data_IF_448886841190
#
_entry.id   IF_448886841190
#
_cell.length_a   1.000
_cell.length_b   1.000
_cell.length_c   1.000
_cell.angle_alpha   90.00
_cell.angle_beta   90.00
_cell.angle_gamma   90.00
#
_symmetry.space_group_name_H-M   'P 1'
#
loop_
_entity.id
_entity.type
_entity.pdbx_description
1 polymer ?
#
# COMPACT_ATOMS: atom_id res chain seq x y z
N UNK A 1 -37.55 73.12 28.95
CA UNK A 1 -36.45 73.80 29.03
C UNK A 1 -35.52 73.35 29.56
N UNK A 2 -34.34 73.19 29.09
CA UNK A 2 -33.09 72.35 29.22
C UNK A 2 -32.70 71.96 30.54
N UNK A 3 -32.44 70.61 30.87
CA UNK A 3 -31.13 70.83 31.76
C UNK A 3 -30.20 69.82 31.63
N UNK A 4 -29.00 70.09 30.85
CA UNK A 4 -27.59 69.48 30.90
C UNK A 4 -27.37 68.26 32.14
N UNK A 5 -26.92 67.77 32.31
CA UNK A 5 -25.96 66.90 33.20
C UNK A 5 -24.57 66.54 31.94
N UNK A 6 -23.78 67.38 32.68
CA UNK A 6 -22.28 67.43 31.94
C UNK A 6 -21.68 66.44 33.46
N UNK A 7 -21.05 65.62 32.36
CA UNK A 7 -19.97 64.56 32.86
C UNK A 7 -18.38 65.30 33.31
N UNK A 8 -18.00 65.01 34.19
CA UNK A 8 -16.58 65.14 34.68
C UNK A 8 -15.82 64.06 34.33
N UNK A 9 -14.55 63.84 34.23
CA UNK A 9 -13.48 62.60 34.46
C UNK A 9 -13.17 62.41 35.40
N UNK A 10 -12.80 61.17 36.14
CA UNK A 10 -11.80 61.12 36.97
C UNK A 10 -11.10 59.85 36.89
N UNK A 11 -10.22 59.24 37.39
CA UNK A 11 -9.01 58.63 36.56
C UNK A 11 -8.72 56.96 37.29
N UNK A 12 -7.71 56.23 35.73
CA UNK A 12 -6.36 55.23 36.87
C UNK A 12 -7.27 54.23 36.77
N UNK A 13 -7.00 52.89 36.22
CA UNK A 13 -6.86 51.72 37.03
C UNK A 13 -6.51 50.80 36.09
N UNK A 14 -4.97 50.57 35.42
CA UNK A 14 -4.12 49.73 35.01
C UNK A 14 -4.54 48.74 35.02
N UNK A 15 -5.80 47.92 34.51
CA UNK A 15 -5.73 46.39 34.88
C UNK A 15 -4.92 45.56 33.78
N UNK A 16 -3.61 45.02 34.33
CA UNK A 16 -2.78 44.11 33.52
C UNK A 16 -3.25 42.78 33.43
N UNK A 17 -4.19 42.38 32.13
CA UNK A 17 -4.62 41.50 31.70
C UNK A 17 -3.66 40.13 31.64
N UNK A 18 -3.39 39.84 32.93
CA UNK A 18 -2.46 38.80 33.00
C UNK A 18 -3.25 37.69 32.34
N UNK A 19 -2.65 37.41 31.17
CA UNK A 19 -3.03 36.48 29.79
C UNK A 19 -3.20 35.38 30.30
N UNK A 20 -4.07 34.41 30.53
CA UNK A 20 -3.97 33.44 30.61
C UNK A 20 -3.15 32.81 29.91
N UNK A 21 -2.30 31.92 30.34
CA UNK A 21 -1.44 31.18 29.36
C UNK A 21 -2.24 29.42 29.50
N UNK A 22 -3.34 29.48 28.67
CA UNK A 22 -3.80 28.29 28.38
C UNK A 22 -3.12 27.73 28.14
N UNK A 23 -2.52 26.65 29.22
CA UNK A 23 -2.35 25.07 29.00
C UNK A 23 -2.95 24.45 27.88
N UNK A 24 -2.70 24.67 27.20
CA UNK A 24 -3.37 23.80 26.03
C UNK A 24 -3.56 22.07 26.44
N UNK A 25 -4.40 21.75 26.92
CA UNK A 25 -4.18 20.51 27.22
C UNK A 25 -4.49 19.26 26.24
N UNK A 26 -3.91 18.52 25.67
CA UNK A 26 -4.13 17.40 24.52
C UNK A 26 -6.09 17.30 24.56
N UNK A 27 -6.38 17.71 23.78
CA UNK A 27 -7.82 17.39 23.68
C UNK A 27 -7.95 15.68 23.74
N UNK A 28 -8.36 14.85 24.50
CA UNK A 28 -8.56 13.55 23.79
C UNK A 28 -9.63 13.70 22.27
N UNK A 29 -9.18 12.53 21.48
CA UNK A 29 -9.73 12.95 20.21
C UNK A 29 -11.46 12.54 20.30
N UNK A 30 -12.47 13.18 19.53
CA UNK A 30 -14.00 12.36 19.60
C UNK A 30 -14.03 10.97 19.70
N UNK A 31 -15.41 10.77 20.76
CA UNK A 31 -15.25 9.37 21.10
C UNK A 31 -15.55 8.90 19.55
N UNK A 32 -15.84 9.94 18.84
CA UNK A 32 -16.57 8.96 17.27
C UNK A 32 -14.99 8.71 16.38
N UNK A 33 -14.34 8.83 17.16
CA UNK A 33 -12.72 8.76 16.49
C UNK A 33 -11.71 7.69 17.04
N UNK A 34 -11.38 6.54 15.67
CA UNK A 34 -10.06 5.51 16.79
C UNK A 34 -8.97 6.32 16.07
N UNK A 35 -7.85 5.84 16.61
CA UNK A 35 -6.83 5.50 15.37
C UNK A 35 -6.89 4.49 14.88
N UNK A 36 -6.22 4.53 13.56
CA UNK A 36 -6.87 3.29 12.86
C UNK A 36 -4.78 2.69 12.71
N UNK A 37 -4.35 1.54 13.20
CA UNK A 37 -3.92 1.46 14.03
C UNK A 37 -2.38 0.81 13.10
N UNK A 38 -2.80 -0.14 12.47
CA UNK A 38 -1.48 0.16 11.23
C UNK A 38 -1.16 1.45 10.41
N UNK A 39 -1.87 2.60 10.60
CA UNK A 39 -1.15 3.74 10.08
C UNK A 39 -0.58 4.70 11.06
N UNK A 40 0.19 3.88 12.62
CA UNK A 40 0.94 4.59 13.16
C UNK A 40 2.33 4.58 12.26
N UNK A 41 3.00 5.93 12.63
CA UNK A 41 4.48 6.17 12.00
C UNK A 41 5.25 5.49 12.66
N UNK A 42 6.63 4.61 12.16
CA UNK A 42 8.00 3.84 12.77
C UNK A 42 8.18 4.66 14.31
N UNK A 43 8.05 6.25 14.41
CA UNK A 43 8.56 6.61 15.82
C UNK A 43 7.52 6.85 16.42
N UNK A 44 5.85 6.24 16.05
CA UNK A 44 4.77 6.55 17.07
C UNK A 44 4.19 7.62 17.03
N UNK A 45 4.73 9.11 16.14
CA UNK A 45 4.42 10.35 16.53
C UNK A 45 2.76 10.65 15.59
N UNK A 46 2.70 9.91 14.60
CA UNK A 46 2.10 10.35 13.96
C UNK A 46 1.24 9.05 13.31
N UNK A 47 -0.47 9.22 12.72
CA UNK A 47 -0.84 8.39 12.34
C UNK A 47 -2.24 8.70 11.91
N UNK A 48 -3.12 7.85 11.35
CA UNK A 48 -4.38 8.33 10.68
C UNK A 48 -5.63 7.83 11.35
N UNK A 49 -6.37 8.74 12.13
CA UNK A 49 -7.39 9.08 12.89
C UNK A 49 -8.78 9.25 11.73
N UNK A 50 -9.59 7.91 11.56
CA UNK A 50 -10.60 7.20 11.31
C UNK A 50 -12.17 7.20 12.32
N UNK A 51 -12.98 7.05 11.29
CA UNK A 51 -14.69 7.12 12.06
C UNK A 51 -14.86 5.70 12.34
N UNK A 52 -15.07 5.88 13.80
CA UNK A 52 -15.29 4.32 14.48
C UNK A 52 -16.30 3.54 14.15
N UNK A 53 -16.17 2.51 13.88
CA UNK A 53 -17.70 1.68 13.28
C UNK A 53 -17.94 0.65 14.67
N UNK A 54 -18.81 1.05 15.70
CA UNK A 54 -19.54 -0.39 16.70
C UNK A 54 -19.54 -1.43 15.99
N UNK A 55 -18.91 -2.46 15.84
CA UNK A 55 -19.21 -3.75 15.15
C UNK A 55 -19.66 -4.37 16.12
N UNK A 56 -21.27 -4.64 16.29
CA UNK A 56 -21.72 -5.63 17.20
C UNK A 56 -22.28 -7.01 15.97
N UNK A 57 -21.52 -8.00 16.26
CA UNK A 57 -21.89 -9.26 15.39
C UNK A 57 -23.49 -9.68 15.25
N UNK A 58 -23.94 -9.38 14.05
CA UNK A 58 -25.60 -10.29 13.63
C UNK A 58 -26.51 -8.79 13.59
N UNK A 59 -25.78 -8.03 12.80
CA UNK A 59 -26.85 -6.92 12.62
C UNK A 59 -26.56 -5.44 12.73
N UNK A 60 -25.77 -4.94 11.71
CA UNK A 60 -24.85 -4.42 12.02
C UNK A 60 -25.52 -2.52 12.37
N UNK A 61 -24.56 -1.94 13.44
CA UNK A 61 -25.30 -0.44 13.72
C UNK A 61 -23.75 -0.34 13.04
N UNK A 62 -23.53 0.55 11.94
CA UNK A 62 -22.35 1.09 12.04
C UNK A 62 -22.78 2.77 12.57
N UNK A 63 -21.96 3.34 13.57
CA UNK A 63 -22.35 5.06 14.48
C UNK A 63 -21.74 5.60 12.83
N UNK A 64 -23.09 6.02 12.13
CA UNK A 64 -23.55 7.02 10.98
C UNK A 64 -22.93 7.86 11.56
N UNK A 65 -22.14 9.16 11.05
CA UNK A 65 -21.93 10.49 11.56
C UNK A 65 -23.51 10.91 12.20
N UNK A 66 -23.66 11.70 12.77
CA UNK A 66 -24.89 12.02 13.11
C UNK A 66 -25.54 13.16 11.84
N UNK A 67 -26.91 13.22 11.71
CA UNK A 67 -27.26 13.97 10.30
C UNK A 67 -26.53 15.53 10.32
N UNK A 68 -25.90 15.19 9.18
CA UNK A 68 -25.11 16.75 8.63
C UNK A 68 -23.24 16.73 8.82
N UNK A 69 -23.00 15.57 9.95
CA UNK A 69 -21.33 15.11 9.84
C UNK A 69 -20.99 14.45 8.63
N UNK A 70 -19.46 14.75 8.29
CA UNK A 70 -19.34 14.16 7.01
C UNK A 70 -18.16 12.81 7.73
N UNK A 71 -18.16 11.42 7.05
CA UNK A 71 -17.28 10.95 6.86
C UNK A 71 -15.95 11.31 6.42
N UNK A 72 -14.73 11.53 7.52
CA UNK A 72 -13.95 12.54 7.09
C UNK A 72 -12.37 11.23 8.07
N UNK A 73 -11.40 11.13 6.94
CA UNK A 73 -10.24 10.73 8.06
C UNK A 73 -9.08 12.19 8.10
N UNK A 74 -8.43 12.18 9.64
CA UNK A 74 -7.86 12.81 10.02
C UNK A 74 -6.28 12.68 9.85
N UNK A 75 -5.50 13.48 10.08
CA UNK A 75 -4.25 12.60 9.72
C UNK A 75 -3.65 13.47 11.61
N UNK A 76 -2.82 12.72 12.45
CA UNK A 76 -3.10 13.46 13.78
C UNK A 76 -1.67 13.06 13.97
N UNK A 77 -1.32 14.00 14.86
CA UNK A 77 -0.02 13.63 15.83
C UNK A 77 -0.47 13.12 17.27
N UNK A 78 -0.21 11.98 17.42
CA UNK A 78 -0.59 10.96 18.63
C UNK A 78 0.37 11.29 19.93
N UNK A 79 1.69 11.86 19.73
CA UNK A 79 2.39 12.50 20.92
C UNK A 79 1.48 13.45 21.99
N UNK A 80 1.00 14.38 20.65
CA UNK A 80 0.31 15.74 21.56
C UNK A 80 -1.10 15.34 21.53
N UNK A 81 -1.73 14.32 20.84
CA UNK A 81 -3.51 14.01 20.66
C UNK A 81 -4.06 15.46 19.70
N UNK A 82 -2.98 15.35 19.01
CA UNK A 82 -3.69 16.82 18.08
C UNK A 82 -3.98 16.13 16.53
N UNK A 83 -5.23 16.86 16.22
CA UNK A 83 -5.60 16.77 14.71
C UNK A 83 -5.36 17.61 14.03
N UNK A 84 -3.84 16.69 13.20
CA UNK A 84 -3.41 18.18 11.88
C UNK A 84 -3.80 18.67 10.68
N UNK A 85 -5.30 17.63 10.51
CA UNK A 85 -6.69 18.29 9.91
C UNK A 85 -7.05 17.01 8.79
N UNK A 86 -7.79 17.50 7.81
CA UNK A 86 -8.81 16.16 7.32
C UNK A 86 -8.01 15.89 6.17
N UNK A 87 -8.07 15.13 5.80
CA UNK A 87 -7.07 14.17 4.42
C UNK A 87 -8.57 14.04 3.20
N UNK A 88 -8.09 14.73 2.70
CA UNK A 88 -8.76 14.68 1.41
C UNK A 88 -9.25 13.27 0.59
N UNK A 89 -10.77 13.21 0.38
CA UNK A 89 -10.98 11.88 -0.63
C UNK A 89 -10.64 10.69 0.18
N UNK A 90 -10.65 10.93 1.34
CA UNK A 90 -10.61 10.09 2.17
C UNK A 90 -12.11 9.81 3.22
N UNK A 91 -12.18 8.87 3.07
CA UNK A 91 -14.19 8.72 4.05
C UNK A 91 -13.64 7.09 4.77
N UNK A 92 -12.84 6.46 5.40
CA UNK A 92 -12.97 4.76 5.44
C UNK A 92 -13.10 4.60 7.00
N UNK A 93 -14.28 3.66 7.16
CA UNK A 93 -15.29 3.51 8.18
C UNK A 93 -14.15 2.46 8.56
N UNK A 94 -13.69 2.23 9.81
CA UNK A 94 -12.99 1.48 10.32
C UNK A 94 -13.86 -0.01 10.56
N UNK A 95 -13.23 -1.12 10.10
CA UNK A 95 -13.74 -2.70 9.78
C UNK A 95 -14.91 -2.29 8.64
N UNK A 96 -15.37 -1.38 7.88
CA UNK A 96 -16.02 -1.72 7.06
C UNK A 96 -15.57 -2.83 5.93
N UNK A 97 -16.84 -3.62 5.87
CA UNK A 97 -16.50 -4.61 4.63
C UNK A 97 -16.32 -3.93 3.39
N UNK A 98 -15.24 -4.47 2.60
CA UNK A 98 -15.12 -4.40 1.27
C UNK A 98 -14.17 -2.79 0.87
N UNK A 99 -13.74 -2.30 1.90
CA UNK A 99 -13.31 -0.84 1.92
C UNK A 99 -11.90 -1.32 3.28
N UNK A 100 -10.54 -0.60 2.53
CA UNK A 100 -9.59 -0.51 3.61
C UNK A 100 -8.71 0.62 3.38
N UNK A 101 -7.97 0.86 3.99
CA UNK A 101 -6.88 1.56 4.41
C UNK A 101 -5.53 1.74 4.46
N UNK A 102 -4.91 1.29 3.75
CA UNK A 102 -3.56 1.11 3.97
C UNK A 102 -2.45 2.46 4.19
N UNK A 103 -1.87 2.64 4.96
CA UNK A 103 -0.79 2.97 5.03
C UNK A 103 0.67 3.33 5.47
N UNK A 104 1.58 3.54 4.59
CA UNK A 104 3.30 3.09 4.30
C UNK A 104 4.01 4.09 4.60
N UNK A 105 4.81 3.91 5.39
CA UNK A 105 5.68 4.88 5.66
C UNK A 105 7.10 4.71 5.41
N UNK A 106 7.95 6.26 5.50
CA UNK A 106 9.14 6.14 5.21
C UNK A 106 9.62 5.68 7.03
N UNK A 107 11.20 4.87 6.50
CA UNK A 107 11.72 4.44 8.19
C UNK A 107 12.09 5.61 8.96
N UNK A 108 11.74 6.99 8.49
CA UNK A 108 12.21 8.18 9.08
C UNK A 108 10.78 8.97 9.47
N UNK A 109 9.86 8.55 8.87
CA UNK A 109 8.45 9.28 9.45
C UNK A 109 8.08 10.37 9.04
N UNK A 110 9.03 10.85 7.76
CA UNK A 110 9.16 12.00 7.37
C UNK A 110 7.78 11.73 6.07
N UNK A 111 7.16 11.19 5.62
CA UNK A 111 6.38 10.69 4.56
C UNK A 111 5.21 9.36 4.91
N UNK A 112 4.44 9.69 4.98
CA UNK A 112 3.83 8.64 4.85
C UNK A 112 2.13 8.66 3.52
N UNK A 113 2.75 7.64 2.72
CA UNK A 113 1.45 7.28 1.38
C UNK A 113 0.25 6.69 1.77
N UNK A 114 -0.77 7.24 1.82
CA UNK A 114 -2.56 6.74 2.67
C UNK A 114 -2.49 6.29 0.88
N UNK A 115 -3.45 4.81 1.00
CA UNK A 115 -4.56 4.57 -0.04
C UNK A 115 -5.46 4.03 0.61
N UNK A 116 -6.87 5.02 0.10
CA UNK A 116 -8.14 4.34 0.68
C UNK A 116 -8.71 3.15 -0.53
N UNK A 117 -8.94 2.08 -0.25
CA UNK A 117 -9.18 1.22 -1.08
C UNK A 117 -10.80 0.99 -0.62
N UNK A 118 -11.46 1.14 -1.93
CA UNK A 118 -13.30 0.48 -2.19
C UNK A 118 -13.42 -1.02 -2.48
N UNK A 119 -14.23 -1.15 -3.08
CA UNK A 119 -14.37 -3.01 -3.05
C UNK A 119 -14.06 -2.99 -4.23
N UNK A 120 -13.63 -2.24 -5.44
CA UNK A 120 -13.17 -2.34 -6.33
C UNK A 120 -11.74 -1.35 -6.63
N UNK A 121 -10.73 -1.69 -6.75
CA UNK A 121 -8.97 -1.16 -6.89
C UNK A 121 -9.31 0.62 -5.57
N UNK A 122 -8.47 0.95 -5.68
CA UNK A 122 -8.48 2.46 -5.09
C UNK A 122 -9.65 3.18 -5.05
N UNK A 123 -9.85 4.29 -4.00
CA UNK A 123 -10.76 5.47 -4.20
C UNK A 123 -9.80 6.54 -4.63
N UNK A 124 -8.56 6.54 -3.64
CA UNK A 124 -7.68 7.60 -3.61
C UNK A 124 -6.58 7.04 -3.01
N UNK A 125 -5.19 7.76 -3.66
CA UNK A 125 -4.01 7.76 -2.99
C UNK A 125 -3.28 9.31 -3.02
N UNK A 126 -3.04 9.30 -1.65
CA UNK A 126 -2.20 10.28 -2.09
C UNK A 126 -0.44 10.25 -0.64
N UNK A 127 0.30 11.49 -0.96
CA UNK A 127 1.28 11.85 -0.15
C UNK A 127 0.89 12.37 0.79
N UNK A 128 1.33 12.09 2.46
CA UNK A 128 1.09 13.11 3.81
C UNK A 128 2.68 13.48 4.09
N UNK A 129 2.78 14.55 4.48
CA UNK A 129 4.09 14.91 4.76
C UNK A 129 3.65 15.86 5.64
N UNK A 130 4.32 15.53 7.20
CA UNK A 130 4.19 16.29 8.29
C UNK A 130 4.90 17.60 8.53
N UNK A 131 4.08 18.91 9.05
CA UNK A 131 4.99 19.65 8.79
C UNK A 131 4.72 20.91 10.43
N UNK A 132 5.27 20.33 11.13
CA UNK A 132 4.53 20.84 12.71
C UNK A 132 3.50 20.62 13.51
N UNK A 133 2.84 21.97 13.21
CA UNK A 133 1.38 21.71 13.87
C UNK A 133 0.37 21.66 12.29
N UNK A 134 0.80 20.72 11.19
CA UNK A 134 0.22 21.01 10.52
C UNK A 134 0.53 19.52 9.07
N UNK A 135 0.05 19.59 7.83
CA UNK A 135 0.55 18.89 6.97
C UNK A 135 0.40 19.11 6.02
N UNK A 136 1.24 18.74 4.54
CA UNK A 136 1.06 18.70 3.12
C UNK A 136 0.35 17.20 2.44
N UNK A 137 -0.73 17.24 1.62
CA UNK A 137 -1.48 16.26 1.01
C UNK A 137 -0.71 16.54 -0.47
N UNK A 138 -0.44 15.53 -1.06
CA UNK A 138 -0.15 16.02 -2.55
C UNK A 138 -1.04 14.42 -3.49
N UNK A 139 -1.77 14.36 -4.09
CA UNK A 139 -2.45 13.77 -5.03
C UNK A 139 -1.97 12.81 -5.97
N UNK A 140 -1.23 11.74 -5.54
CA UNK A 140 -0.57 10.50 -6.80
C UNK A 140 -1.56 10.16 -7.32
N UNK A 141 -2.91 9.29 -7.16
CA UNK A 141 -3.91 8.41 -7.15
C UNK A 141 -4.51 8.93 -8.47
N UNK A 142 -4.72 10.82 -8.69
CA UNK A 142 -5.73 11.04 -9.53
C UNK A 142 -4.91 10.45 -10.80
N UNK A 143 -3.57 11.18 -11.30
CA UNK A 143 -2.66 10.65 -12.12
C UNK A 143 -2.45 9.42 -12.74
N UNK A 144 -2.28 8.46 -11.90
CA UNK A 144 -1.92 7.32 -12.11
C UNK A 144 -3.77 6.55 -12.56
N UNK A 145 -5.19 6.66 -12.23
CA UNK A 145 -6.23 6.69 -12.39
C UNK A 145 -6.55 7.43 -13.94
N UNK A 146 -5.99 8.48 -14.31
CA UNK A 146 -6.31 9.27 -15.48
C UNK A 146 -5.33 8.78 -16.36
N UNK A 147 -3.90 8.11 -16.02
CA UNK A 147 -3.07 7.34 -17.08
C UNK A 147 -3.80 5.96 -17.59
N UNK A 148 -4.18 5.20 -16.90
CA UNK A 148 -4.92 3.92 -16.94
C UNK A 148 -6.11 3.96 -17.72
N UNK A 149 -6.91 4.97 -17.22
CA UNK A 149 -7.91 5.11 -18.26
C UNK A 149 -8.12 5.77 -19.73
N UNK A 150 -7.11 6.49 -19.51
CA UNK A 150 -6.54 7.12 -20.88
C UNK A 150 -6.35 5.75 -21.74
N UNK A 151 -5.74 4.80 -21.81
CA UNK A 151 -5.01 3.28 -21.93
C UNK A 151 -6.46 2.28 -22.55
N UNK A 152 -7.03 2.10 -21.19
CA UNK A 152 -8.32 1.23 -20.93
C UNK A 152 -9.32 1.81 -22.28
N UNK A 153 -9.03 3.18 -22.21
CA UNK A 153 -10.57 4.05 -23.23
C UNK A 153 -10.21 3.59 -24.53
N UNK A 154 -8.98 3.78 -25.24
CA UNK A 154 -8.26 3.00 -26.46
C UNK A 154 -8.90 1.64 -26.98
N UNK A 155 -9.19 0.75 -25.56
CA UNK A 155 -9.35 -0.39 -25.91
C UNK A 155 -11.21 -0.63 -26.07
N UNK A 156 -11.61 0.31 -25.36
CA UNK A 156 -12.91 0.46 -25.35
C UNK A 156 -13.72 1.24 -24.62
N UNK A 157 -14.39 2.33 -25.25
CA UNK A 157 -14.38 3.26 -24.60
C UNK A 157 -15.47 3.57 -23.47
N UNK A 158 -16.40 2.85 -23.16
CA UNK A 158 -17.56 2.69 -22.06
C UNK A 158 -17.21 1.40 -21.06
N UNK A 159 -15.84 1.39 -20.88
CA UNK A 159 -15.24 0.92 -19.64
C UNK A 159 -14.70 1.42 -18.62
N UNK A 160 -14.88 1.40 -17.63
CA UNK A 160 -13.56 2.08 -16.80
C UNK A 160 -12.69 0.94 -15.69
N UNK A 161 -12.35 1.32 -15.41
CA UNK A 161 -11.38 0.19 -15.45
C UNK A 161 -10.51 0.08 -13.50
N UNK A 162 -10.91 -0.80 -12.92
CA UNK A 162 -10.43 -1.19 -11.31
C UNK A 162 -9.04 -1.06 -11.41
N UNK A 163 -8.47 -0.32 -10.51
CA UNK A 163 -7.39 0.02 -10.70
C UNK A 163 -6.17 -0.40 -9.02
N UNK A 164 -5.04 -1.10 -8.99
CA UNK A 164 -4.63 -1.86 -8.28
C UNK A 164 -3.16 -1.51 -7.80
N UNK A 165 -2.94 0.00 -7.53
CA UNK A 165 -1.61 0.21 -7.38
C UNK A 165 -1.07 -0.20 -6.33
N UNK A 166 0.41 -0.45 -6.35
CA UNK A 166 1.52 -1.09 -5.31
C UNK A 166 2.30 0.66 -5.59
N UNK A 167 2.45 0.59 -4.16
CA UNK A 167 3.55 1.87 -4.32
C UNK A 167 5.14 1.29 -2.96
N UNK A 168 6.01 1.93 -3.40
CA UNK A 168 7.47 1.81 -3.02
C UNK A 168 8.20 2.52 -2.97
N UNK A 169 8.78 2.93 -1.49
CA UNK A 169 9.39 3.75 -0.68
C UNK A 169 10.76 3.47 -1.33
N UNK A 170 11.59 3.57 -2.24
CA UNK A 170 12.91 4.24 -2.49
C UNK A 170 13.96 4.60 -1.46
N UNK A 171 15.32 4.00 -1.08
CA UNK A 171 16.21 4.86 -1.06
C UNK A 171 16.16 6.26 -1.15
N UNK A 172 15.59 7.20 -0.21
CA UNK A 172 15.72 8.49 -0.92
C UNK A 172 14.38 9.27 -0.99
N UNK A 173 13.94 10.15 -1.14
CA UNK A 173 12.66 10.94 -1.52
C UNK A 173 12.18 10.68 -2.77
N UNK A 174 11.83 9.63 -3.19
CA UNK A 174 11.40 8.57 -4.04
C UNK A 174 10.48 7.29 -3.92
N UNK A 175 8.96 7.78 -4.81
CA UNK A 175 7.99 6.80 -4.46
C UNK A 175 8.23 5.69 -5.99
N UNK A 176 8.44 4.65 -5.84
CA UNK A 176 8.36 4.14 -7.18
C UNK A 176 6.57 3.53 -7.42
N UNK A 177 6.18 3.53 -8.14
CA UNK A 177 4.50 3.00 -8.30
C UNK A 177 4.15 1.80 -9.54
N UNK A 178 3.57 1.12 -9.02
CA UNK A 178 2.87 -0.13 -10.18
C UNK A 178 1.46 -0.14 -9.74
N UNK A 179 1.11 -0.21 -10.75
CA UNK A 179 -0.44 -0.60 -10.70
C UNK A 179 -0.95 -1.31 -12.08
N UNK A 180 -1.43 -2.26 -11.49
CA UNK A 180 -2.23 -3.12 -12.52
C UNK A 180 -3.97 -2.51 -12.48
N UNK A 181 -4.08 -3.02 -13.66
CA UNK A 181 -5.90 -2.60 -13.76
C UNK A 181 -6.49 -3.17 -14.71
N UNK A 182 -7.99 -3.83 -14.76
CA UNK A 182 -9.01 -4.30 -15.36
C UNK A 182 -9.76 -3.73 -15.17
N UNK A 183 -10.92 -3.81 -17.06
CA UNK A 183 -12.34 -3.63 -16.58
C UNK A 183 -13.49 -4.36 -16.14
N UNK A 184 -12.62 -6.09 -15.74
CA UNK A 184 -13.66 -6.80 -15.51
C UNK A 184 -13.22 -7.46 -14.48
N UNK A 185 -12.73 -6.93 -13.33
CA UNK A 185 -11.54 -7.73 -12.13
C UNK A 185 -12.99 -9.36 -11.36
N UNK A 186 -14.17 -9.06 -11.83
CA UNK A 186 -15.05 -10.24 -11.40
C UNK A 186 -14.66 -11.55 -12.33
N UNK A 187 -13.75 -10.88 -13.05
CA UNK A 187 -14.17 -11.65 -14.84
C UNK A 187 -14.95 -12.74 -14.83
N UNK A 188 -16.17 -12.16 -15.21
CA UNK A 188 -17.95 -12.18 -15.75
C UNK A 188 -17.61 -12.88 -16.94
N UNK A 189 -18.23 -13.69 -16.97
CA UNK A 189 -18.63 -14.44 -18.30
C UNK A 189 -19.08 -13.73 -19.57
N UNK A 190 -18.83 -14.00 -20.68
CA UNK A 190 -18.96 -12.98 -21.73
C UNK A 190 -19.00 -12.10 -21.44
N UNK A 191 -18.15 -10.83 -20.63
CA UNK A 191 -17.90 -9.73 -20.73
C UNK A 191 -16.12 -9.93 -21.24
N UNK A 192 -15.75 -9.09 -22.71
CA UNK A 192 -14.30 -8.93 -23.15
C UNK A 192 -13.43 -8.09 -21.92
N UNK A 193 -12.51 -8.94 -21.02
CA UNK A 193 -11.56 -8.01 -20.08
C UNK A 193 -10.56 -7.30 -20.86
N UNK A 194 -10.16 -6.38 -20.74
CA UNK A 194 -9.10 -5.11 -21.07
C UNK A 194 -7.74 -5.09 -19.91
N UNK A 195 -6.66 -4.78 -20.46
CA UNK A 195 -5.94 -5.27 -19.09
C UNK A 195 -4.79 -3.35 -19.53
N UNK A 196 -4.82 -3.14 -18.30
CA UNK A 196 -3.50 -2.03 -18.64
C UNK A 196 -2.66 -2.02 -17.54
N UNK A 197 -1.43 -1.41 -17.47
CA UNK A 197 -0.15 -1.36 -16.39
C UNK A 197 0.10 0.47 -16.68
N UNK A 198 0.48 0.31 -15.51
CA UNK A 198 1.07 1.41 -15.22
C UNK A 198 2.26 1.22 -14.62
N UNK A 199 3.38 2.17 -14.48
CA UNK A 199 4.72 2.20 -14.25
C UNK A 199 5.24 3.86 -14.21
N UNK A 200 5.70 4.10 -12.81
CA UNK A 200 5.89 5.67 -12.26
C UNK A 200 6.89 5.78 -10.86
N UNK A 201 6.99 6.69 -11.46
CA UNK A 201 8.40 7.49 -10.22
C UNK A 201 7.86 8.62 -9.79
N UNK A 202 7.40 8.87 -8.67
CA UNK A 202 7.28 10.25 -7.95
C UNK A 202 8.13 10.80 -6.98
N UNK A 203 8.18 11.80 -7.32
CA UNK A 203 8.96 13.09 -6.32
C UNK A 203 8.68 13.55 -4.94
N UNK A 204 8.72 13.40 -4.10
CA UNK A 204 7.51 13.79 -3.13
C UNK A 204 8.41 15.22 -2.88
N UNK A 205 9.42 15.71 -3.00
CA UNK A 205 9.90 16.91 -2.53
C UNK A 205 9.67 17.73 -3.52
N UNK A 206 10.02 17.49 -5.26
CA UNK A 206 9.20 18.21 -6.32
C UNK A 206 7.60 17.92 -6.41
N UNK A 207 7.29 17.30 -5.93
CA UNK A 207 5.79 16.86 -5.93
C UNK A 207 5.37 16.76 -7.54
N UNK A 208 6.39 15.64 -8.28
CA UNK A 208 5.97 15.65 -9.66
C UNK A 208 6.44 13.89 -9.71
N UNK A 209 5.56 13.65 -10.87
CA UNK A 209 5.98 12.42 -11.84
C UNK A 209 7.29 12.81 -12.40
N UNK A 210 7.76 11.56 -11.94
CA UNK A 210 9.37 12.12 -12.66
C UNK A 210 9.49 10.97 -14.08
N UNK A 211 8.74 10.11 -13.92
CA UNK A 211 8.42 8.83 -14.73
C UNK A 211 7.09 8.61 -14.64
N UNK A 212 6.60 8.12 -15.55
CA UNK A 212 4.83 7.73 -15.96
C UNK A 212 4.81 7.12 -17.86
N UNK A 213 4.80 5.80 -17.15
CA UNK A 213 4.69 4.56 -18.70
C UNK A 213 3.39 4.13 -18.22
N UNK A 214 2.33 4.15 -18.53
CA UNK A 214 0.98 3.37 -18.74
C UNK A 214 0.92 2.70 -20.25
N UNK A 215 0.65 1.69 -20.16
CA UNK A 215 0.69 0.76 -21.69
C UNK A 215 -0.58 -0.01 -21.69
N UNK A 216 -1.26 -0.30 -22.27
CA UNK A 216 -1.73 -2.03 -22.42
C UNK A 216 -0.90 -3.18 -22.46
N UNK A 217 -1.53 -3.97 -21.65
CA UNK A 217 -1.00 -5.24 -21.90
C UNK A 217 -1.96 -6.27 -22.33
N UNK A 218 -1.78 -7.66 -22.46
CA UNK A 218 -2.00 -9.36 -22.67
C UNK A 218 -2.77 -9.68 -21.50
N UNK A 219 -3.90 -10.33 -21.41
CA UNK A 219 -4.22 -11.27 -20.38
C UNK A 219 -2.95 -12.07 -19.89
N UNK A 220 -2.12 -12.54 -21.06
CA UNK A 220 -1.04 -13.60 -20.47
C UNK A 220 0.04 -12.90 -19.66
N UNK A 221 0.43 -11.62 -20.70
CA UNK A 221 1.07 -10.76 -19.08
C UNK A 221 0.66 -9.96 -18.35
N UNK A 222 -0.86 -9.91 -17.75
CA UNK A 222 -1.23 -9.72 -16.43
C UNK A 222 -1.49 -11.06 -15.91
N UNK A 223 -1.21 -12.24 -16.21
CA UNK A 223 -0.84 -13.68 -15.39
C UNK A 223 0.35 -13.51 -15.27
N UNK A 224 1.51 -13.75 -16.15
CA UNK A 224 2.93 -13.51 -15.69
C UNK A 224 2.80 -12.80 -14.37
N UNK A 225 2.86 -11.41 -14.27
CA UNK A 225 2.50 -10.43 -13.75
C UNK A 225 2.00 -10.77 -12.56
N UNK A 226 0.75 -11.31 -11.79
CA UNK A 226 0.11 -11.91 -10.73
C UNK A 226 1.13 -13.03 -9.91
N UNK A 227 0.94 -13.52 -10.99
CA UNK A 227 1.53 -14.93 -10.78
C UNK A 227 3.96 -14.92 -10.39
N UNK A 228 4.15 -13.70 -10.73
CA UNK A 228 5.66 -13.63 -10.54
C UNK A 228 5.58 -12.52 -9.10
N UNK A 229 4.70 -11.37 -9.01
CA UNK A 229 4.31 -10.47 -7.70
C UNK A 229 3.89 -11.53 -6.54
N UNK A 230 3.50 -12.33 -7.25
CA UNK A 230 2.07 -12.48 -5.53
C UNK A 230 3.20 -14.02 -5.30
N UNK A 231 3.59 -14.19 -4.08
CA UNK A 231 4.03 -15.53 -3.31
C UNK A 231 2.53 -16.34 -3.68
N UNK A 232 1.56 -16.22 -4.71
CA UNK A 232 0.28 -16.63 -4.84
C UNK A 232 0.61 -18.48 -5.02
N UNK A 233 0.18 -18.98 -3.95
CA UNK A 233 -0.87 -20.09 -3.83
C UNK A 233 -0.73 -20.83 -2.16
N UNK A 234 0.33 -20.44 -2.06
CA UNK A 234 1.20 -21.42 -1.21
C UNK A 234 1.66 -20.81 -0.20
N UNK A 235 2.26 -20.91 1.18
CA UNK A 235 2.90 -19.95 2.12
C UNK A 235 4.43 -20.00 1.75
N UNK A 236 5.43 -18.80 1.65
CA UNK A 236 7.10 -18.77 1.14
C UNK A 236 7.38 -19.83 1.72
N UNK A 237 7.38 -20.66 2.98
CA UNK A 237 7.96 -21.73 3.65
C UNK A 237 7.71 -22.43 2.74
N UNK A 238 8.96 -23.58 2.37
CA UNK A 238 8.60 -24.61 1.23
C UNK A 238 9.20 -25.82 2.29
N UNK A 239 8.48 -27.11 2.34
CA UNK A 239 8.83 -28.29 2.82
C UNK A 239 9.23 -29.21 2.59
N UNK A 240 10.05 -30.18 2.55
CA UNK A 240 9.95 -31.66 2.02
C UNK A 240 9.77 -32.53 2.89
N UNK A 241 8.23 -33.03 2.80
CA UNK A 241 7.78 -33.87 3.81
C UNK A 241 6.44 -34.60 2.65
N UNK A 242 7.08 -36.23 3.31
CA UNK A 242 5.83 -36.84 1.90
C UNK A 242 4.19 -36.83 3.45
N UNK A 243 4.38 -36.77 4.22
CA UNK A 243 3.26 -37.17 5.42
C UNK A 243 2.44 -36.22 5.01
N UNK A 244 2.07 -35.10 4.57
CA UNK A 244 0.76 -33.95 4.52
C UNK A 244 -0.16 -35.42 3.18
N UNK A 245 0.59 -36.10 2.38
CA UNK A 245 -0.16 -36.68 0.99
C UNK A 245 -0.22 -37.80 1.48
N UNK A 246 -0.24 -38.77 2.35
CA UNK A 246 -0.41 -39.39 2.95
C UNK A 246 -2.08 -39.19 3.07
N UNK A 247 -2.69 -38.37 3.65
CA UNK A 247 -4.06 -38.17 3.95
C UNK A 247 -4.59 -37.24 2.81
N UNK A 248 -3.64 -36.51 1.77
CA UNK A 248 -4.30 -36.13 0.78
C UNK A 248 -3.60 -36.80 -0.55
N UNK A 249 -3.77 -38.41 -0.86
CA UNK A 249 -2.40 -38.47 -1.62
C UNK A 249 -2.72 -38.20 -3.56
N UNK A 250 -4.21 -37.27 -3.89
CA UNK A 250 -4.22 -36.80 -5.16
C UNK A 250 -3.80 -35.43 -5.14
N UNK A 251 -3.70 -34.93 -3.55
CA UNK A 251 -3.30 -33.30 -3.94
C UNK A 251 -2.06 -33.11 -4.25
N UNK A 252 -1.96 -31.65 -5.32
CA UNK A 252 -0.56 -31.06 -6.31
C UNK A 252 -0.01 -30.49 -5.45
N UNK A 253 1.16 -30.36 -6.05
CA UNK A 253 2.48 -29.75 -5.37
C UNK A 253 2.67 -28.52 -5.90
N UNK A 254 3.01 -27.18 -4.87
CA UNK A 254 3.18 -27.27 -3.68
C UNK A 254 1.76 -27.71 -3.19
N UNK A 255 1.65 -28.42 -1.92
CA UNK A 255 0.48 -28.69 -1.52
C UNK A 255 0.52 -27.43 0.31
N UNK A 256 -0.71 -26.95 0.14
CA UNK A 256 -0.29 -25.99 1.23
C UNK A 256 -1.24 -26.70 2.67
N UNK A 257 -0.30 -27.01 3.81
CA UNK A 257 -0.55 -26.90 4.93
C UNK A 257 -0.17 -26.47 5.93
N UNK A 258 -0.32 -26.34 7.24
CA UNK A 258 -0.08 -25.63 8.44
C UNK A 258 0.86 -24.69 8.34
N UNK A 259 0.76 -23.44 7.24
CA UNK A 259 2.02 -22.26 7.15
C UNK A 259 2.57 -22.70 6.11
N UNK A 260 2.73 -23.93 5.47
CA UNK A 260 3.75 -24.38 4.41
C UNK A 260 3.44 -25.02 3.15
N UNK A 261 4.17 -24.97 2.11
CA UNK A 261 4.40 -25.15 1.05
C UNK A 261 4.97 -26.97 0.88
N UNK A 262 4.22 -27.79 0.86
CA UNK A 262 4.90 -29.11 1.36
C UNK A 262 4.94 -29.49 -0.45
N UNK A 263 6.25 -30.57 -0.20
CA UNK A 263 6.71 -32.09 -2.13
C UNK A 263 6.83 -32.64 -0.97
N UNK A 264 6.72 -33.58 -2.43
CA UNK A 264 6.82 -35.31 -1.47
C UNK A 264 8.43 -35.25 -1.55
N UNK A 265 9.23 -34.59 -2.63
CA UNK A 265 10.85 -34.79 -2.95
C UNK A 265 11.19 -33.65 -3.03
N UNK A 266 13.24 -33.35 -3.07
CA UNK A 266 13.72 -32.51 -3.58
C UNK A 266 13.63 -32.38 -4.21
N UNK A 267 13.50 -33.10 -5.59
CA UNK A 267 13.01 -32.93 -7.39
C UNK A 267 12.07 -32.31 -7.39
N UNK A 268 10.73 -32.73 -7.00
CA UNK A 268 9.27 -32.20 -7.40
C UNK A 268 9.80 -30.31 -6.26
N UNK A 269 9.99 -30.21 -5.58
CA UNK A 269 10.80 -28.65 -4.95
C UNK A 269 11.67 -28.22 -5.83
N UNK A 270 12.62 -28.87 -6.03
CA UNK A 270 13.34 -28.33 -7.13
C UNK A 270 12.78 -27.57 -8.22
N UNK A 271 12.31 -28.97 -9.18
CA UNK A 271 11.55 -28.33 -10.64
C UNK A 271 10.32 -27.13 -10.31
N UNK A 272 9.10 -26.89 -9.62
CA UNK A 272 8.76 -26.14 -9.10
C UNK A 272 9.44 -24.84 -8.67
N UNK A 273 10.34 -24.63 -8.17
CA UNK A 273 11.34 -23.69 -7.83
C UNK A 273 12.12 -23.05 -8.95
N UNK A 274 12.32 -24.07 -10.06
CA UNK A 274 13.04 -23.63 -11.55
C UNK A 274 12.35 -22.65 -11.93
N UNK A 275 10.96 -23.45 -12.38
CA UNK A 275 10.17 -23.30 -13.24
C UNK A 275 9.48 -21.50 -13.09
N UNK A 276 9.25 -21.31 -11.49
CA UNK A 276 9.11 -20.20 -10.77
C UNK A 276 9.56 -19.23 -10.70
N UNK A 277 11.13 -19.53 -11.07
CA UNK A 277 12.22 -18.28 -10.72
C UNK A 277 12.31 -17.56 -12.62
N UNK A 278 12.16 -19.02 -13.39
CA UNK A 278 11.89 -18.60 -14.62
C UNK A 278 10.93 -17.51 -14.80
N UNK A 279 9.37 -17.45 -14.41
CA UNK A 279 8.51 -16.48 -14.34
C UNK A 279 8.89 -14.86 -13.98
N UNK A 280 9.38 -15.22 -12.88
CA UNK A 280 9.93 -14.29 -12.01
C UNK A 280 10.80 -13.57 -13.15
N UNK A 281 12.08 -14.28 -13.73
CA UNK A 281 12.72 -13.89 -14.59
C UNK A 281 12.20 -12.97 -15.69
N UNK A 282 11.38 -13.74 -16.45
CA UNK A 282 10.42 -13.03 -17.51
C UNK A 282 9.89 -12.13 -16.73
N UNK A 283 9.00 -11.68 -16.20
CA UNK A 283 8.20 -10.88 -15.49
C UNK A 283 9.30 -9.44 -15.40
N UNK A 284 10.28 -9.68 -14.39
CA UNK A 284 11.28 -8.83 -14.51
C UNK A 284 11.91 -8.47 -15.91
N UNK A 285 12.37 -8.78 -16.77
CA UNK A 285 12.49 -8.78 -18.05
C UNK A 285 11.33 -7.73 -19.06
N UNK A 286 10.01 -8.02 -18.30
CA UNK A 286 9.11 -7.59 -18.96
C UNK A 286 9.27 -5.90 -18.31
N UNK A 287 9.13 -5.69 -17.16
CA UNK A 287 9.16 -4.74 -15.92
C UNK A 287 10.39 -3.77 -16.37
N UNK A 288 11.37 -4.22 -16.18
CA UNK A 288 12.53 -3.89 -16.36
C UNK A 288 13.41 -2.90 -18.14
N UNK A 289 13.89 -1.33 -17.95
CA UNK A 289 14.25 -0.87 -19.22
C UNK A 289 15.12 -1.94 -19.42
N UNK A 290 15.78 -1.70 -20.78
CA UNK A 290 16.89 -2.60 -21.30
C UNK A 290 17.87 -2.70 -21.05
N UNK A 291 18.68 -1.68 -20.75
CA UNK A 291 19.77 -1.37 -19.71
C UNK A 291 19.60 -1.65 -18.27
N UNK A 292 18.36 -1.68 -17.57
CA UNK A 292 18.56 -2.43 -16.04
C UNK A 292 18.35 -3.81 -16.63
N UNK A 293 18.25 -3.91 -17.40
CA UNK A 293 17.58 -5.85 -17.49
C UNK A 293 18.95 -6.69 -17.54
N UNK A 294 20.11 -5.95 -18.35
CA UNK A 294 21.49 -6.33 -19.09
C UNK A 294 22.36 -6.58 -17.98
N UNK A 295 22.17 -6.14 -16.39
CA UNK A 295 22.87 -6.17 -15.23
C UNK A 295 22.06 -6.98 -14.97
N UNK A 296 20.97 -7.27 -14.81
CA UNK A 296 20.30 -8.72 -14.24
C UNK A 296 20.82 -10.08 -15.32
N UNK A 297 20.40 -10.19 -16.20
CA UNK A 297 20.83 -10.78 -17.42
C UNK A 297 22.64 -11.73 -17.09
N UNK A 298 23.51 -10.42 -16.56
CA UNK A 298 24.67 -10.89 -16.49
C UNK A 298 24.63 -11.71 -14.92
N UNK A 299 23.80 -10.94 -13.80
CA UNK A 299 23.92 -11.77 -12.48
C UNK A 299 23.16 -13.06 -12.15
N UNK A 300 22.65 -13.46 -13.56
CA UNK A 300 21.69 -14.68 -13.73
C UNK A 300 22.55 -15.49 -14.54
N UNK A 301 22.93 -15.67 -15.24
CA UNK A 301 24.32 -16.47 -16.06
C UNK A 301 25.48 -16.70 -14.85
N UNK A 302 26.12 -15.96 -13.86
CA UNK A 302 27.01 -15.84 -13.03
C UNK A 302 26.37 -17.05 -12.35
N UNK A 303 24.88 -16.70 -11.54
CA UNK A 303 24.55 -17.29 -10.92
C UNK A 303 23.74 -19.10 -10.95
N UNK A 304 23.56 -19.19 -12.72
CA UNK A 304 23.28 -20.16 -12.92
C UNK A 304 24.81 -21.55 -12.78
N UNK A 305 25.72 -20.45 -13.39
CA UNK A 305 26.86 -21.50 -13.16
C UNK A 305 26.98 -22.25 -11.46
N UNK A 306 26.78 -21.11 -10.56
CA UNK A 306 27.01 -21.23 -9.09
C UNK A 306 25.71 -22.42 -8.94
N UNK A 307 24.44 -21.96 -9.23
CA UNK A 307 23.24 -23.88 -9.57
C UNK A 307 24.12 -24.51 -9.71
N UNK A 308 24.29 -24.57 -10.71
CA UNK A 308 24.76 -25.67 -11.68
C UNK A 308 26.32 -26.69 -11.12
N UNK A 309 26.80 -26.14 -10.23
CA UNK A 309 28.50 -26.64 -9.44
C UNK A 309 27.92 -27.38 -8.47
N UNK A 310 26.69 -26.76 -8.01
CA UNK A 310 25.70 -27.25 -6.51
C UNK A 310 25.35 -28.53 -6.70
N UNK A 311 25.66 -29.51 -5.40
CA UNK A 311 25.77 -31.14 -5.68
C UNK A 311 24.72 -31.30 -4.82
N UNK A 312 23.87 -30.68 -4.47
CA UNK A 312 22.35 -31.38 -3.87
C UNK A 312 21.43 -30.64 -4.45
N UNK A 313 20.33 -31.52 -4.51
CA UNK A 313 18.80 -30.86 -4.76
C UNK A 313 18.41 -29.78 -3.97
N UNK A 314 18.69 -29.93 -2.61
CA UNK A 314 18.58 -29.58 -1.24
C UNK A 314 19.36 -27.91 -1.18
N UNK A 315 20.08 -27.93 -1.11
CA UNK A 315 20.89 -26.52 -1.97
C UNK A 315 20.76 -26.01 -2.67
N UNK A 316 20.05 -26.70 -4.25
CA UNK A 316 20.07 -26.22 -5.39
C UNK A 316 18.12 -25.40 -5.04
N UNK A 317 17.74 -25.92 -4.58
CA UNK A 317 16.07 -25.12 -4.15
C UNK A 317 16.18 -23.90 -3.18
N UNK A 318 17.69 -24.00 -2.62
CA UNK A 318 17.66 -23.04 -1.28
C UNK A 318 18.36 -21.51 -2.28
N UNK A 319 19.07 -21.90 -3.02
CA UNK A 319 19.76 -20.77 -4.24
C UNK A 319 18.70 -20.35 -4.81
N UNK A 320 17.93 -20.80 -5.58
CA UNK A 320 16.78 -20.67 -6.08
C UNK A 320 15.48 -20.01 -5.34
N UNK A 321 15.41 -20.49 -4.47
CA UNK A 321 14.66 -19.56 -3.53
C UNK A 321 15.24 -18.14 -2.99
N UNK A 322 16.26 -17.95 -3.17
CA UNK A 322 17.29 -16.68 -2.29
C UNK A 322 17.08 -15.84 -3.84
N UNK A 323 17.37 -15.99 -5.26
CA UNK A 323 17.49 -15.93 -6.30
C UNK A 323 16.18 -15.55 -6.92
N UNK A 324 15.28 -16.10 -6.77
CA UNK A 324 13.45 -15.70 -6.52
C UNK A 324 13.51 -13.93 -5.76
N UNK A 325 13.54 -14.10 -4.63
CA UNK A 325 13.39 -13.17 -3.85
C UNK A 325 14.29 -11.99 -4.17
N UNK A 326 15.70 -12.20 -4.85
CA UNK A 326 16.55 -10.43 -5.41
C UNK A 326 15.94 -10.42 -6.59
N UNK A 327 15.21 -11.27 -7.09
CA UNK A 327 14.75 -10.83 -8.90
C UNK A 327 13.43 -10.20 -8.32
N UNK A 328 12.29 -10.60 -7.72
CA UNK A 328 11.12 -9.48 -7.17
C UNK A 328 11.24 -8.07 -6.10
N UNK A 329 12.46 -8.52 -5.60
CA UNK A 329 13.14 -7.14 -5.05
C UNK A 329 12.95 -6.00 -6.12
N UNK A 330 13.70 -6.29 -7.43
CA UNK A 330 14.40 -5.55 -8.28
C UNK A 330 13.21 -5.32 -8.63
N UNK A 331 11.74 -5.74 -9.55
CA UNK A 331 10.40 -5.21 -9.84
C UNK A 331 9.49 -4.72 -8.51
N UNK A 332 9.28 -5.37 -7.79
CA UNK A 332 8.32 -5.32 -6.53
C UNK A 332 9.03 -5.12 -5.42
N UNK A 333 10.12 -4.43 -4.60
CA UNK A 333 10.64 -4.09 -3.44
C UNK A 333 9.52 -4.53 -2.47
N UNK A 334 9.78 -5.60 -1.23
CA UNK A 334 9.06 -5.74 -0.16
C UNK A 334 8.66 -4.52 0.48
N UNK A 335 7.45 -4.10 1.21
CA UNK A 335 7.52 -3.19 1.78
C UNK A 335 8.60 -3.49 3.30
N UNK A 336 9.10 -3.02 3.62
CA UNK A 336 10.16 -3.31 4.45
C UNK A 336 9.91 -3.39 5.84
N UNK A 337 9.82 -4.95 6.39
CA UNK A 337 9.52 -5.32 7.51
C UNK A 337 10.28 -4.26 8.42
N UNK A 338 9.63 -3.19 9.28
CA UNK A 338 10.80 -2.77 10.31
C UNK A 338 10.75 -4.12 11.36
N UNK A 339 12.11 -4.22 11.50
CA UNK A 339 12.24 -5.39 12.55
C UNK A 339 12.63 -4.96 13.72
N UNK A 340 11.59 -5.28 14.64
CA UNK A 340 11.81 -4.41 15.83
C UNK A 340 12.90 -5.29 16.39
N UNK A 341 13.48 -4.59 16.55
CA UNK A 341 14.78 -4.37 17.45
C UNK A 341 14.48 -4.67 19.09
N UNK A 342 14.09 -5.92 19.46
CA UNK A 342 13.81 -6.20 21.03
C UNK A 342 14.58 -5.59 21.70
#
# INVERSE_FOLDING_TARGET
MKKFFVKVPLPIAAAVAIGSVGLVTAADWPERLTLHEESRSPDGHYGIVVTTSSHVDDGATVLLPEEGEEFVDYFADLQTHRLLGKIKGFEYVEHENHAHLDAEWTPDSKLCIATYWERYGFASAVVLQPKGDSFTQTDTGQHIRKAIDAIIKKQSRDVDADVYPQFYVEPGPKIRVYAEASNNPKQLEGTKTYYALFQGTFDPISKKWTASSPRAITAKENELLQSASEASCCFETYAVSPDPFKEYPDAEEPFAYEEKSFFRSDESKFKYLDERMNDVYKAVHFLLSPAQFQKVKQGQIAWLKQRDATKTLAEKSELTQQRIKVLQELAWPGKKELKEEQ
#
